data_IF_960034178256
#
_entry.id   IF_960034178256
#
_cell.length_a   1.000
_cell.length_b   1.000
_cell.length_c   1.000
_cell.angle_alpha   90.00
_cell.angle_beta   90.00
_cell.angle_gamma   90.00
#
_symmetry.space_group_name_H-M   'P 1'
#
loop_
_entity.id
_entity.type
_entity.pdbx_description
1 polymer ?
#
# COMPACT_ATOMS: atom_id res chain seq x y z
N UNK A 1 -6.58 -41.58 1.28
CA UNK A 1 -6.57 -40.12 0.76
C UNK A 1 -5.72 -39.83 0.07
N UNK A 2 -5.37 -39.25 -1.45
CA UNK A 2 -4.64 -39.24 -2.64
C UNK A 2 -3.75 -37.84 -2.09
N UNK A 3 -2.74 -37.78 -2.16
CA UNK A 3 -1.46 -37.24 -1.38
C UNK A 3 -2.01 -35.43 -2.45
N UNK A 4 -2.71 -34.62 -2.33
CA UNK A 4 -2.57 -33.33 -2.98
C UNK A 4 -1.01 -32.94 -3.35
N UNK A 5 -1.25 -32.22 -4.54
CA UNK A 5 0.10 -31.64 -5.04
C UNK A 5 0.47 -30.44 -3.46
N UNK A 6 1.24 -30.38 -3.52
CA UNK A 6 2.11 -28.94 -2.80
C UNK A 6 1.06 -27.59 -3.87
N UNK A 7 1.24 -27.22 -4.62
CA UNK A 7 0.28 -25.58 -5.05
C UNK A 7 -1.01 -25.93 -4.36
N UNK A 8 -1.97 -27.45 -4.86
CA UNK A 8 -2.82 -27.21 -4.33
C UNK A 8 -2.89 -26.94 -2.76
N UNK A 9 -2.44 -27.75 -2.14
CA UNK A 9 -1.98 -27.31 -0.40
C UNK A 9 -2.06 -25.67 -0.36
N UNK A 10 -0.98 -25.34 -0.73
CA UNK A 10 -0.41 -23.89 -1.35
C UNK A 10 -1.82 -22.67 -1.20
N UNK A 11 -2.11 -23.06 -2.05
CA UNK A 11 -4.11 -22.34 -2.74
C UNK A 11 -4.57 -22.80 -1.63
N UNK A 12 -5.15 -23.87 -1.02
CA UNK A 12 -6.03 -24.03 -0.09
C UNK A 12 -5.88 -23.11 1.35
N UNK A 13 -4.69 -23.13 2.12
CA UNK A 13 -4.08 -22.53 2.78
C UNK A 13 -4.06 -20.97 2.98
N UNK A 14 -4.24 -20.26 1.41
CA UNK A 14 -4.26 -19.05 1.23
C UNK A 14 -5.81 -18.90 1.14
N UNK A 15 -6.55 -19.61 0.28
CA UNK A 15 -8.06 -19.08 0.30
C UNK A 15 -8.55 -19.12 1.78
N UNK A 16 -7.92 -19.64 2.72
CA UNK A 16 -8.28 -19.95 4.20
C UNK A 16 -8.24 -18.74 4.96
N UNK A 17 -6.96 -18.50 4.51
CA UNK A 17 -6.53 -17.48 5.00
C UNK A 17 -6.90 -15.93 4.32
N UNK A 18 -7.87 -15.93 3.37
CA UNK A 18 -8.31 -14.29 3.00
C UNK A 18 -10.06 -15.03 3.10
N UNK A 19 -10.19 -15.94 4.28
CA UNK A 19 -11.28 -15.56 5.07
C UNK A 19 -12.45 -16.46 4.14
N UNK A 20 -11.71 -17.09 2.86
CA UNK A 20 -13.15 -17.98 2.30
C UNK A 20 -13.58 -19.30 2.78
N UNK A 21 -14.52 -19.98 2.89
CA UNK A 21 -15.09 -20.68 3.32
C UNK A 21 -15.08 -22.57 3.22
N UNK A 22 -14.49 -23.23 4.03
CA UNK A 22 -14.18 -24.49 3.09
C UNK A 22 -15.06 -25.05 2.05
N UNK A 23 -15.92 -24.64 1.89
CA UNK A 23 -17.12 -25.06 0.70
C UNK A 23 -16.28 -24.64 -0.65
N UNK A 24 -16.69 -23.16 -0.37
CA UNK A 24 -15.67 -22.15 -1.42
C UNK A 24 -14.42 -22.48 -1.89
N UNK A 25 -13.64 -22.95 -0.95
CA UNK A 25 -11.95 -23.07 -1.36
C UNK A 25 -12.64 -24.92 -2.38
N UNK A 26 -13.10 -25.53 -1.42
CA UNK A 26 -13.51 -27.11 -2.07
C UNK A 26 -13.51 -26.69 -3.75
N UNK A 27 -15.06 -25.62 -4.34
CA UNK A 27 -15.31 -25.28 -5.11
C UNK A 27 -14.18 -24.66 -6.45
N UNK A 28 -13.37 -24.07 -5.62
CA UNK A 28 -12.17 -23.47 -6.29
C UNK A 28 -11.22 -23.84 -6.63
N UNK A 29 -10.94 -25.07 -5.60
CA UNK A 29 -9.98 -26.13 -5.92
C UNK A 29 -10.79 -26.74 -7.42
N UNK A 30 -11.91 -27.39 -7.62
CA UNK A 30 -12.50 -28.01 -8.70
C UNK A 30 -12.51 -27.34 -9.85
N UNK A 31 -12.92 -25.96 -9.95
CA UNK A 31 -12.79 -25.04 -11.15
C UNK A 31 -11.05 -24.88 -11.56
N UNK A 32 -10.21 -24.86 -10.58
CA UNK A 32 -9.13 -24.33 -10.85
C UNK A 32 -7.78 -25.30 -11.14
N UNK A 33 -8.14 -26.43 -10.59
CA UNK A 33 -7.25 -27.92 -10.48
C UNK A 33 -8.24 -28.81 -11.34
N UNK A 34 -9.17 -28.50 -11.60
CA UNK A 34 -9.97 -29.95 -11.69
C UNK A 34 -9.91 -31.48 -11.13
N UNK A 35 -9.49 -30.85 -9.20
CA UNK A 35 -10.09 -31.77 -8.33
C UNK A 35 -10.72 -31.71 -7.56
N UNK A 36 -11.66 -32.79 -7.21
CA UNK A 36 -12.58 -32.74 -6.50
C UNK A 36 -11.76 -33.32 -4.82
N UNK A 37 -12.40 -32.15 -3.87
CA UNK A 37 -11.90 -32.29 -2.61
C UNK A 37 -13.21 -32.33 -1.75
N UNK A 38 -13.59 -33.15 -0.46
CA UNK A 38 -14.26 -32.85 0.15
C UNK A 38 -14.12 -31.69 1.10
N UNK A 39 -14.93 -31.43 1.38
CA UNK A 39 -15.22 -29.46 2.20
C UNK A 39 -14.03 -29.88 3.64
N UNK A 40 -14.29 -31.13 4.29
CA UNK A 40 -13.53 -31.78 5.77
C UNK A 40 -12.19 -31.50 5.24
N UNK A 41 -11.70 -31.82 4.18
CA UNK A 41 -10.04 -32.41 3.90
C UNK A 41 -9.59 -30.77 3.57
N UNK A 42 -10.19 -29.64 3.16
CA UNK A 42 -9.94 -27.96 3.38
C UNK A 42 -9.77 -27.89 4.73
N UNK A 43 -10.62 -28.11 5.88
CA UNK A 43 -10.55 -28.22 7.14
C UNK A 43 -9.73 -28.52 8.08
N UNK A 44 -9.10 -29.66 7.40
CA UNK A 44 -7.45 -30.14 7.76
C UNK A 44 -6.00 -28.62 7.50
N UNK A 45 -6.32 -27.95 6.36
CA UNK A 45 -5.42 -26.86 6.18
C UNK A 45 -5.85 -25.84 6.93
N UNK A 46 -6.75 -25.30 7.81
CA UNK A 46 -6.63 -24.27 8.64
C UNK A 46 -6.56 -24.45 9.95
N UNK A 47 -5.28 -24.24 10.38
CA UNK A 47 -4.76 -23.91 11.66
C UNK A 47 -5.26 -23.73 13.14
N UNK A 48 -6.43 -22.49 12.47
CA UNK A 48 -7.42 -21.95 13.83
C UNK A 48 -8.12 -23.24 14.18
N UNK A 49 -8.67 -24.19 13.65
CA UNK A 49 -9.56 -25.15 13.59
C UNK A 49 -9.24 -26.52 14.38
N UNK A 50 -9.55 -27.14 15.08
CA UNK A 50 -9.74 -28.61 15.62
C UNK A 50 -8.79 -29.29 14.72
N UNK A 51 -9.52 -29.23 13.53
CA UNK A 51 -9.06 -30.34 12.28
C UNK A 51 -7.55 -30.19 11.75
N UNK A 52 -6.96 -28.81 11.91
CA UNK A 52 -5.85 -28.47 11.18
C UNK A 52 -4.60 -28.23 12.28
N UNK A 53 -5.02 -29.43 13.81
CA UNK A 53 -3.98 -29.33 14.83
C UNK A 53 -2.51 -29.89 14.47
N UNK A 54 -2.55 -30.71 13.17
CA UNK A 54 -1.34 -31.50 12.95
C UNK A 54 -0.70 -30.90 11.99
N UNK A 55 -1.47 -29.15 11.45
CA UNK A 55 -0.97 -28.82 10.13
C UNK A 55 0.80 -28.78 10.51
N UNK A 56 1.65 -28.39 9.10
CA UNK A 56 2.71 -28.45 8.70
C UNK A 56 3.28 -26.82 9.20
N UNK A 57 4.80 -26.67 9.86
CA UNK A 57 4.95 -25.67 10.58
C UNK A 57 5.12 -24.91 9.34
N UNK A 58 5.52 -25.38 8.05
CA UNK A 58 5.64 -24.09 6.91
C UNK A 58 4.06 -23.91 6.12
N UNK A 59 3.01 -24.82 6.19
CA UNK A 59 1.91 -24.14 5.62
C UNK A 59 0.97 -23.02 6.78
N UNK A 60 1.34 -23.28 8.00
CA UNK A 60 0.86 -22.70 9.45
C UNK A 60 1.71 -21.49 9.67
N UNK A 61 2.70 -21.08 9.15
CA UNK A 61 3.87 -19.85 8.80
C UNK A 61 3.34 -19.08 7.94
N UNK A 62 2.59 -19.83 6.44
CA UNK A 62 1.68 -19.64 5.11
C UNK A 62 0.58 -18.88 5.93
N UNK A 63 -0.17 -19.25 6.00
CA UNK A 63 -1.61 -18.96 6.77
C UNK A 63 -1.42 -17.61 7.72
N UNK A 64 -0.49 -17.91 8.67
CA UNK A 64 -0.81 -16.46 8.99
C UNK A 64 -0.32 -14.76 8.78
N UNK A 65 1.38 -15.37 7.90
CA UNK A 65 1.81 -14.36 7.17
C UNK A 65 0.74 -13.87 6.09
N UNK A 66 -0.12 -14.73 4.96
CA UNK A 66 -1.21 -14.26 4.37
C UNK A 66 -2.69 -14.03 4.87
N UNK A 67 -2.63 -14.14 5.93
CA UNK A 67 -4.00 -13.21 7.01
C UNK A 67 -3.68 -11.88 7.43
N UNK A 68 -2.15 -12.06 8.06
CA UNK A 68 -1.52 -10.73 8.58
C UNK A 68 -1.94 -9.96 6.99
N UNK A 69 -0.98 -10.15 5.69
CA UNK A 69 -1.36 -9.02 4.82
C UNK A 69 -2.44 -8.97 4.57
N UNK A 70 -3.51 -9.70 4.08
CA UNK A 70 -5.02 -9.87 3.89
C UNK A 70 -5.56 -8.56 4.78
N UNK A 71 -5.20 -8.30 6.05
CA UNK A 71 -5.93 -7.23 7.13
C UNK A 71 -5.45 -6.14 6.41
N UNK A 72 -4.14 -5.98 6.53
CA UNK A 72 -3.17 -4.54 6.16
C UNK A 72 -3.00 -4.58 5.11
N UNK A 73 -3.40 -4.72 4.02
CA UNK A 73 -3.25 -4.47 2.21
C UNK A 73 -4.94 -4.20 2.34
N UNK A 74 -5.63 -3.05 2.75
CA UNK A 74 -6.97 -3.34 2.25
C UNK A 74 -6.99 -2.62 0.85
N UNK A 75 -5.78 -1.38 0.79
CA UNK A 75 -5.68 -0.78 -0.58
C UNK A 75 -5.69 -1.66 -1.78
N UNK A 76 -5.36 -2.97 -1.38
CA UNK A 76 -5.60 -4.23 -3.10
C UNK A 76 -6.77 -4.64 -3.32
N UNK A 77 -7.39 -4.18 -2.37
CA UNK A 77 -8.91 -4.46 -2.80
C UNK A 77 -9.17 -3.85 -3.94
N UNK A 78 -9.84 -4.13 -4.83
CA UNK A 78 -10.61 -2.82 -5.98
C UNK A 78 -11.78 -2.00 -5.44
N UNK A 79 -13.00 -2.67 -4.54
CA UNK A 79 -13.49 -1.98 -3.73
C UNK A 79 -12.90 -0.81 -3.04
N UNK A 80 -11.86 -1.22 -2.47
CA UNK A 80 -11.09 -0.19 -1.99
C UNK A 80 -11.14 1.69 -2.98
N UNK A 81 -10.53 1.26 -4.38
CA UNK A 81 -10.16 2.13 -4.93
C UNK A 81 -11.41 2.64 -5.32
N UNK A 82 -11.39 4.02 -5.54
CA UNK A 82 -12.97 4.80 -5.55
C UNK A 82 -13.08 4.87 -7.17
N UNK A 83 -11.79 5.07 -8.50
CA UNK A 83 -12.23 4.81 -9.97
C UNK A 83 -12.78 3.03 -10.03
N UNK A 84 -12.66 1.95 -9.17
CA UNK A 84 -12.94 1.12 -9.62
C UNK A 84 -14.52 0.99 -9.24
N UNK A 85 -14.46 1.59 -7.84
CA UNK A 85 -16.47 1.31 -7.46
C UNK A 85 -16.91 2.42 -8.46
N UNK A 86 -16.90 3.59 -9.03
CA UNK A 86 -17.60 4.28 -9.92
C UNK A 86 -17.61 3.69 -11.23
N UNK A 87 -16.65 2.97 -11.79
CA UNK A 87 -16.86 1.86 -12.98
C UNK A 87 -17.97 0.86 -12.95
N UNK A 88 -18.13 0.40 -11.40
CA UNK A 88 -18.95 -1.00 -11.18
C UNK A 88 -20.09 0.11 -11.45
N UNK A 89 -20.37 1.41 -10.21
CA UNK A 89 -21.84 1.68 -10.71
C UNK A 89 -22.38 2.11 -12.06
N UNK A 90 -21.24 2.87 -12.64
CA UNK A 90 -21.51 3.10 -14.05
C UNK A 90 -22.48 1.78 -15.03
N UNK A 91 -21.94 0.59 -14.72
CA UNK A 91 -22.30 -0.39 -15.31
C UNK A 91 -23.38 -0.98 -15.03
N UNK A 92 -23.61 -0.96 -13.89
CA UNK A 92 -24.90 -0.85 -13.33
C UNK A 92 -25.88 -0.13 -13.84
N UNK A 93 -25.80 0.98 -13.67
CA UNK A 93 -26.86 2.14 -14.09
C UNK A 93 -26.97 1.77 -15.94
N UNK A 94 -26.03 0.95 -16.64
CA UNK A 94 -26.32 1.21 -17.68
C UNK A 94 -26.63 -0.28 -17.77
N UNK A 95 -27.17 -1.01 -17.36
CA UNK A 95 -27.54 -2.73 -17.04
C UNK A 95 -29.14 -1.93 -16.50
N UNK A 96 -29.68 -1.70 -15.69
CA UNK A 96 -30.92 -0.99 -15.28
C UNK A 96 -31.83 -0.95 -15.89
N UNK A 97 -31.40 0.13 -17.67
CA UNK A 97 -32.18 0.17 -18.74
C UNK A 97 -33.46 1.12 -18.06
N UNK A 98 -34.80 1.37 -18.23
CA UNK A 98 -35.53 1.97 -17.86
C UNK A 98 -36.26 2.02 -16.76
N UNK A 99 -35.92 1.22 -15.42
CA UNK A 99 -35.57 1.41 -14.48
C UNK A 99 -35.03 2.69 -13.26
N UNK A 100 -35.87 3.98 -13.48
CA UNK A 100 -35.89 5.08 -13.14
C UNK A 100 -35.36 4.87 -11.57
N UNK A 101 -36.24 4.42 -10.81
CA UNK A 101 -36.21 4.13 -9.53
C UNK A 101 -34.63 3.69 -8.74
N UNK A 102 -34.05 2.26 -9.46
CA UNK A 102 -32.62 2.24 -9.37
C UNK A 102 -31.39 2.45 -9.78
N UNK A 103 -31.55 3.48 -10.83
CA UNK A 103 -30.96 4.49 -11.60
C UNK A 103 -30.77 5.88 -10.79
N UNK A 104 -32.00 5.82 -9.69
CA UNK A 104 -31.71 6.86 -9.09
C UNK A 104 -31.05 7.02 -7.65
N UNK A 105 -31.19 5.12 -7.39
CA UNK A 105 -30.51 4.82 -6.18
C UNK A 105 -28.95 4.86 -6.52
N UNK A 106 -28.74 4.39 -7.47
CA UNK A 106 -27.32 4.57 -8.11
C UNK A 106 -26.37 5.96 -8.28
N UNK A 107 -26.89 6.71 -8.86
CA UNK A 107 -26.83 7.97 -8.84
C UNK A 107 -26.55 8.59 -7.56
N UNK A 108 -27.35 8.56 -6.57
CA UNK A 108 -26.95 8.84 -4.96
C UNK A 108 -25.85 8.23 -4.72
N UNK A 109 -25.30 6.68 -4.66
CA UNK A 109 -24.20 6.26 -4.15
C UNK A 109 -23.27 7.19 -4.86
N UNK A 110 -23.42 7.46 -6.29
CA UNK A 110 -22.34 8.03 -7.20
C UNK A 110 -22.02 9.65 -6.64
N UNK A 111 -22.58 10.37 -6.07
CA UNK A 111 -22.91 11.32 -5.79
C UNK A 111 -22.11 11.51 -4.54
N UNK A 112 -22.22 10.32 -3.36
CA UNK A 112 -21.88 10.01 -1.92
C UNK A 112 -20.43 9.98 -2.05
N UNK A 113 -19.74 8.96 -3.19
CA UNK A 113 -18.28 8.70 -3.34
C UNK A 113 -18.01 9.79 -3.78
N UNK A 114 -18.21 10.40 -4.59
CA UNK A 114 -17.74 11.89 -5.35
C UNK A 114 -17.77 13.62 -3.96
N UNK A 115 -18.75 12.99 -3.13
CA UNK A 115 -18.56 14.14 -1.94
C UNK A 115 -17.07 14.54 -1.33
N UNK A 116 -16.67 15.44 -1.45
CA UNK A 116 -15.19 15.97 -0.51
C UNK A 116 -14.12 15.50 -2.27
N UNK A 117 -14.44 15.37 -3.18
CA UNK A 117 -13.59 15.13 -4.56
C UNK A 117 -12.92 16.30 -4.65
N UNK A 118 -13.64 17.75 -4.75
CA UNK A 118 -12.95 18.75 -5.07
C UNK A 118 -12.26 19.07 -3.95
N UNK A 119 -12.35 19.36 -2.61
CA UNK A 119 -11.19 19.05 -1.93
C UNK A 119 -9.87 18.52 -2.13
N UNK A 120 -10.24 17.33 -2.24
CA UNK A 120 -9.20 16.28 -2.69
C UNK A 120 -8.00 16.52 -4.15
N UNK A 121 -8.78 17.24 -4.78
CA UNK A 121 -7.98 17.95 -5.96
C UNK A 121 -7.55 18.92 -5.76
N UNK A 122 -7.98 19.70 -4.36
CA UNK A 122 -7.32 21.18 -4.25
C UNK A 122 -6.33 20.70 -3.70
N UNK A 123 -6.28 19.76 -2.45
CA UNK A 123 -5.10 19.50 -1.63
C UNK A 123 -3.92 18.74 -2.34
N UNK A 124 -4.16 18.39 -4.05
CA UNK A 124 -3.35 17.43 -4.74
C UNK A 124 -2.83 18.50 -5.64
N UNK A 125 -3.29 19.63 -6.44
CA UNK A 125 -2.94 20.78 -6.77
C UNK A 125 -2.45 21.95 -6.01
N UNK A 126 -2.50 22.01 -4.54
CA UNK A 126 -1.48 22.49 -3.52
C UNK A 126 -0.06 21.48 -3.31
N UNK A 127 -0.25 20.67 -3.48
CA UNK A 127 1.00 20.04 -3.14
C UNK A 127 2.01 19.74 -4.51
N UNK A 128 1.55 19.65 -5.59
CA UNK A 128 1.91 19.92 -6.69
C UNK A 128 2.54 21.14 -6.74
N UNK A 129 1.99 22.68 -6.75
CA UNK A 129 2.64 23.88 -6.30
C UNK A 129 3.56 24.44 -5.39
N UNK A 130 3.53 23.56 -4.48
CA UNK A 130 4.43 23.41 -3.84
C UNK A 130 5.99 22.43 -4.00
N UNK A 131 5.66 21.40 -4.55
CA UNK A 131 6.81 20.67 -5.40
C UNK A 131 7.37 21.92 -6.15
N UNK A 132 6.45 22.01 -6.89
CA UNK A 132 7.32 22.61 -7.91
C UNK A 132 7.90 24.22 -7.42
N UNK A 133 7.42 24.74 -6.11
CA UNK A 133 7.82 26.13 -5.58
C UNK A 133 9.37 25.50 -5.31
N UNK A 134 9.37 24.02 -4.73
CA UNK A 134 10.69 23.80 -4.22
C UNK A 134 11.74 23.16 -4.94
N UNK A 135 11.01 22.89 -6.54
CA UNK A 135 11.89 22.45 -7.85
C UNK A 135 12.37 23.59 -8.56
N UNK A 136 11.77 24.72 -8.65
CA UNK A 136 11.81 25.67 -9.53
C UNK A 136 12.35 27.13 -8.74
N UNK A 137 12.28 26.91 -6.95
CA UNK A 137 12.77 27.74 -6.44
C UNK A 137 11.49 28.95 -6.63
N UNK A 138 11.51 29.75 -5.02
CA UNK A 138 10.42 30.94 -5.29
C UNK A 138 11.38 32.08 -6.56
N UNK A 139 10.53 32.13 -7.69
CA UNK A 139 10.69 33.30 -8.50
C UNK A 139 10.49 34.90 -7.99
N UNK A 140 11.24 35.42 -7.05
CA UNK A 140 11.17 36.73 -6.81
C UNK A 140 12.19 36.54 -5.61
N UNK A 141 13.57 37.23 -5.73
CA UNK A 141 14.35 37.64 -4.76
C UNK A 141 15.76 37.12 -5.50
N UNK A 142 16.69 38.24 -6.12
CA UNK A 142 17.81 38.47 -6.14
C UNK A 142 18.78 39.04 -5.13
N UNK A 143 18.84 38.36 -4.21
CA UNK A 143 20.08 38.86 -3.25
C UNK A 143 20.96 37.95 -4.15
N UNK A 144 21.71 38.71 -4.89
CA UNK A 144 23.09 38.46 -5.59
C UNK A 144 24.24 37.93 -4.12
N UNK A 145 24.37 37.00 -3.75
CA UNK A 145 25.46 36.35 -3.00
C UNK A 145 26.75 37.41 -3.04
N UNK A 146 27.18 38.29 -2.17
CA UNK A 146 28.12 38.88 -2.11
C UNK A 146 29.08 37.55 -1.88
N UNK A 147 30.00 37.80 -2.49
CA UNK A 147 31.44 36.81 -2.19
C UNK A 147 32.12 37.36 -1.23
N UNK A 148 31.83 35.98 -0.06
CA UNK A 148 32.60 36.22 1.12
C UNK A 148 34.20 35.12 1.10
N UNK A 149 34.83 36.20 1.01
CA UNK A 149 36.49 35.40 0.85
C UNK A 149 36.86 34.36 2.24
N UNK A 150 37.12 33.33 1.83
CA UNK A 150 37.86 32.36 3.12
C UNK A 150 39.03 31.96 3.22
N UNK A 151 40.21 32.62 3.64
CA UNK A 151 41.76 32.54 3.99
C UNK A 151 41.74 31.28 4.96
N UNK A 152 42.32 29.84 4.12
CA UNK A 152 42.19 29.26 5.18
C UNK A 152 43.81 28.79 5.17
N UNK A 153 44.27 29.04 6.24
CA UNK A 153 45.61 29.02 6.78
C UNK A 153 45.67 27.68 7.18
N UNK A 154 46.94 26.73 6.58
CA UNK A 154 47.00 25.62 6.59
C UNK A 154 48.62 25.53 7.68
N UNK A 155 48.52 24.99 8.58
CA UNK A 155 49.58 24.81 9.52
C UNK A 155 50.18 23.25 9.56
N UNK A 156 51.34 22.71 8.91
CA UNK A 156 52.11 21.66 8.92
C UNK A 156 52.57 20.84 10.20
N UNK A 157 51.98 20.24 10.22
CA UNK A 157 51.63 19.42 11.90
C UNK A 157 53.47 18.57 11.93
N UNK A 158 53.98 18.60 11.52
CA UNK A 158 55.64 17.90 11.43
C UNK A 158 56.03 18.29 12.50
N UNK A 159 56.02 19.61 12.71
CA UNK A 159 56.36 20.32 13.58
C UNK A 159 56.72 19.89 15.67
N UNK A 160 57.58 19.58 15.39
CA UNK A 160 57.31 19.00 17.75
C UNK A 160 56.62 19.80 18.71
N UNK A 161 56.28 20.92 18.29
CA UNK A 161 55.87 22.26 19.00
C UNK A 161 55.00 23.09 17.87
N UNK A 162 54.04 22.52 17.64
CA UNK A 162 53.09 23.62 16.71
C UNK A 162 52.35 24.27 17.70
N UNK A 163 52.44 25.00 18.22
CA UNK A 163 51.37 25.71 19.80
C UNK A 163 50.26 26.46 18.02
N UNK A 164 49.23 26.45 18.96
CA UNK A 164 47.98 27.53 17.73
C UNK A 164 47.89 28.38 18.51
N UNK A 165 48.62 29.81 17.73
CA UNK A 165 48.80 31.40 17.99
C UNK A 165 47.14 31.44 17.68
N UNK A 166 46.20 31.32 18.70
CA UNK A 166 44.93 32.49 18.08
C UNK A 166 44.95 33.82 18.52
N UNK A 167 45.36 34.49 17.18
CA UNK A 167 45.54 36.05 16.96
C UNK A 167 44.19 36.37 17.61
N UNK A 168 44.36 37.03 18.80
CA UNK A 168 43.02 38.20 19.45
C UNK A 168 42.92 39.27 18.34
N UNK A 169 42.17 39.49 17.68
CA UNK A 169 41.37 40.76 17.25
C UNK A 169 40.45 40.78 16.25
N UNK A 170 39.01 40.67 16.64
CA UNK A 170 37.77 40.88 16.39
C UNK A 170 37.31 42.10 17.20
N UNK A 171 37.54 43.22 17.50
CA UNK A 171 37.49 44.25 18.55
C UNK A 171 36.71 44.81 17.15
N UNK A 172 35.37 45.52 17.53
CA UNK A 172 34.94 46.77 16.89
C UNK A 172 34.65 46.77 15.41
N UNK A 173 32.98 47.33 14.66
CA UNK A 173 33.39 48.03 13.72
C UNK A 173 31.49 47.78 13.17
#
# INVERSE_FOLDING_TARGET
>A
MAALKEPVKIFIVQSLACFETPQQVADAVKEKFNIEIDRRQCEGYDPTKSAGRNLSKKLRTLFFSTREKFKDDVWDIPLANKSFRMNQLQKMFDDYGRNKLMKQSILKQAREEMQGHDLQLLNVQLKKLEIDRIKNGDGEGADDPTPVSVTINVVDASKKDAEHQSDAECTTG
#
